data_IF_302565403647
#
_entry.id   IF_302565403647
#
_cell.length_a   1.000
_cell.length_b   1.000
_cell.length_c   1.000
_cell.angle_alpha   90.00
_cell.angle_beta   90.00
_cell.angle_gamma   90.00
#
_symmetry.space_group_name_H-M   'P 1'
#
loop_
_entity.id
_entity.type
_entity.pdbx_description
1 polymer ?
#
# COMPACT_ATOMS: atom_id res chain seq x y z
N UNK A 1 2.44 24.20 -2.97
CA UNK A 1 2.31 23.29 -1.84
C UNK A 1 2.34 22.02 -2.75
N UNK A 2 3.62 21.57 -2.96
CA UNK A 2 3.60 20.18 -3.41
C UNK A 2 4.11 18.90 -2.01
N UNK A 3 4.11 19.40 -0.85
CA UNK A 3 4.84 19.07 0.18
C UNK A 3 3.88 17.67 0.43
N UNK A 4 2.69 17.61 0.12
CA UNK A 4 1.74 16.87 1.01
C UNK A 4 1.80 15.32 0.40
N UNK A 5 1.81 15.60 -1.38
CA UNK A 5 1.94 14.14 -2.52
C UNK A 5 3.45 13.83 -1.90
N UNK A 6 4.17 14.91 -2.09
CA UNK A 6 5.73 14.09 -1.99
C UNK A 6 6.08 12.94 -0.57
N UNK A 7 5.92 13.94 0.54
CA UNK A 7 5.55 12.87 1.31
C UNK A 7 5.16 11.84 1.70
N UNK A 8 3.62 11.79 1.55
CA UNK A 8 3.25 10.60 1.25
C UNK A 8 4.09 9.23 0.09
N UNK A 9 4.40 10.06 -0.34
CA UNK A 9 5.16 8.87 -1.35
C UNK A 9 6.51 8.61 -0.76
N UNK A 10 7.10 9.59 -0.08
CA UNK A 10 7.90 8.93 1.05
C UNK A 10 8.08 8.22 1.63
N UNK A 11 6.84 7.99 2.51
CA UNK A 11 6.01 6.99 3.48
C UNK A 11 5.92 5.46 2.79
N UNK A 12 4.90 5.72 1.89
CA UNK A 12 4.61 4.96 0.85
C UNK A 12 6.18 4.19 0.56
N UNK A 13 7.19 4.75 0.08
CA UNK A 13 8.63 3.84 -0.43
C UNK A 13 9.19 3.77 0.99
N UNK A 14 8.76 3.96 2.02
CA UNK A 14 9.14 3.72 3.12
C UNK A 14 8.66 2.22 3.94
N UNK A 15 7.28 2.45 3.78
CA UNK A 15 6.52 1.11 4.32
C UNK A 15 6.57 0.34 3.28
N UNK A 16 7.31 -0.02 2.23
CA UNK A 16 7.57 -0.80 1.28
C UNK A 16 9.24 -1.41 1.66
N UNK A 17 9.90 -0.63 1.84
CA UNK A 17 11.08 -0.88 2.42
C UNK A 17 11.59 -2.00 3.86
N UNK A 18 10.50 -1.28 4.65
CA UNK A 18 10.56 -1.86 5.90
C UNK A 18 9.78 -3.47 5.48
N UNK A 19 8.67 -3.31 4.88
CA UNK A 19 8.13 -4.50 4.08
C UNK A 19 8.85 -5.58 3.75
N UNK A 20 9.89 -5.13 3.05
CA UNK A 20 10.76 -5.77 2.32
C UNK A 20 12.12 -6.57 3.18
N UNK A 21 12.67 -5.55 4.22
CA UNK A 21 13.13 -5.99 5.43
C UNK A 21 13.03 -6.97 6.33
N UNK A 22 11.43 -6.56 6.65
CA UNK A 22 10.81 -7.60 7.56
C UNK A 22 10.95 -9.40 6.73
N UNK A 23 10.31 -9.36 5.54
CA UNK A 23 10.06 -10.28 5.02
C UNK A 23 11.29 -11.32 4.55
N UNK A 24 12.80 -10.54 4.36
CA UNK A 24 13.82 -11.25 4.49
C UNK A 24 14.34 -11.70 5.92
N UNK A 25 13.70 -11.09 6.81
CA UNK A 25 13.89 -11.28 8.25
C UNK A 25 13.17 -12.76 8.65
N UNK A 26 12.17 -13.08 7.84
CA UNK A 26 11.52 -13.87 7.96
C UNK A 26 10.17 -14.31 8.63
N UNK A 27 9.29 -13.49 8.55
CA UNK A 27 8.08 -12.90 9.55
C UNK A 27 7.59 -13.84 8.92
N UNK A 28 6.20 -13.99 10.01
CA UNK A 28 5.15 -15.18 9.59
C UNK A 28 4.41 -14.02 8.57
N UNK A 29 3.81 -15.38 7.75
CA UNK A 29 2.93 -14.40 6.46
C UNK A 29 1.23 -14.04 7.33
N UNK A 30 0.92 -14.00 8.61
CA UNK A 30 0.05 -13.22 9.09
C UNK A 30 0.33 -11.54 9.32
N UNK A 31 1.77 -11.76 9.84
CA UNK A 31 2.35 -10.13 9.76
C UNK A 31 2.58 -9.69 8.47
N UNK A 32 3.02 -10.38 7.58
CA UNK A 32 3.41 -10.27 6.22
C UNK A 32 1.83 -9.06 5.26
N UNK A 33 0.90 -9.73 5.59
CA UNK A 33 -0.87 -9.94 5.34
C UNK A 33 -1.16 -8.68 5.92
N UNK A 34 -0.97 -8.45 7.30
CA UNK A 34 -1.01 -6.89 7.97
C UNK A 34 -0.06 -5.52 7.33
N UNK A 35 0.76 -5.80 7.22
CA UNK A 35 1.92 -5.09 6.89
C UNK A 35 1.60 -4.62 5.17
N UNK A 36 1.43 -5.48 4.60
CA UNK A 36 0.61 -5.42 3.10
C UNK A 36 -0.99 -4.58 3.25
N UNK A 37 -1.68 -4.59 3.91
CA UNK A 37 -2.92 -4.00 4.47
C UNK A 37 -2.39 -2.63 4.81
N UNK A 38 -1.81 -2.22 5.80
CA UNK A 38 -1.30 -1.25 5.91
C UNK A 38 -0.86 -0.14 4.70
N UNK A 39 -0.31 -0.67 3.75
CA UNK A 39 0.03 -0.12 2.93
C UNK A 39 -0.69 0.43 1.79
N UNK A 40 -1.72 -1.04 1.84
CA UNK A 40 -2.50 -0.50 0.76
C UNK A 40 -3.66 0.73 1.06
N UNK A 41 -4.09 1.02 2.41
CA UNK A 41 -4.42 2.32 3.25
C UNK A 41 -3.63 3.25 2.74
N UNK A 42 -2.35 3.19 2.98
CA UNK A 42 -1.74 4.45 2.38
C UNK A 42 -1.85 4.73 0.78
N UNK A 43 -1.71 4.10 0.29
CA UNK A 43 -2.06 4.18 -1.29
C UNK A 43 -3.61 4.60 -1.55
N UNK A 44 -4.49 4.22 -1.07
CA UNK A 44 -5.75 4.64 -1.58
C UNK A 44 -5.84 6.11 -0.71
N UNK A 45 -4.53 6.78 0.31
CA UNK A 45 -4.23 8.05 0.62
C UNK A 45 -3.94 9.03 -0.10
N UNK A 46 -3.32 8.12 -0.93
CA UNK A 46 -2.37 8.89 -1.79
C UNK A 46 -3.39 9.09 -3.32
N UNK A 47 -3.68 8.08 -3.83
CA UNK A 47 -4.64 7.89 -5.20
C UNK A 47 -5.86 7.20 -4.51
N UNK A 48 -6.92 7.99 -5.17
CA UNK A 48 -8.27 7.60 -4.60
C UNK A 48 -8.52 7.05 -5.91
N UNK A 49 -8.14 7.30 -6.80
CA UNK A 49 -8.47 6.34 -8.17
C UNK A 49 -8.01 5.13 -8.48
N UNK A 50 -6.95 4.91 -7.73
CA UNK A 50 -6.68 3.27 -7.49
C UNK A 50 -7.84 2.59 -6.69
N UNK A 51 -8.17 2.89 -5.81
CA UNK A 51 -9.51 2.51 -4.88
C UNK A 51 -10.70 2.05 -6.34
N UNK A 52 -10.91 3.18 -6.92
CA UNK A 52 -12.05 2.96 -7.96
C UNK A 52 -11.49 2.17 -9.47
N UNK A 53 -10.67 2.08 -9.54
CA UNK A 53 -9.89 1.01 -10.28
C UNK A 53 -10.02 -0.32 -10.28
N UNK A 54 -9.42 -0.55 -8.72
CA UNK A 54 -9.68 -1.89 -7.68
C UNK A 54 -10.75 -2.26 -7.67
N UNK A 55 -12.56 -1.83 -7.38
CA UNK A 55 -13.82 -1.70 -7.14
C UNK A 55 -13.97 -1.89 -8.42
N UNK A 56 -13.60 -1.80 -10.07
CA UNK A 56 -13.61 -2.25 -11.16
C UNK A 56 -13.25 -3.49 -11.60
N UNK A 57 -12.20 -3.63 -10.93
CA UNK A 57 -11.16 -5.14 -11.38
C UNK A 57 -12.01 -6.25 -10.73
N UNK A 58 -12.82 -5.96 -9.31
CA UNK A 58 -13.24 -6.81 -7.92
C UNK A 58 -14.78 -7.30 -8.46
N UNK A 59 -15.50 -5.80 -9.61
CA UNK A 59 -17.03 -6.10 -10.02
C UNK A 59 -16.64 -7.22 -11.34
N UNK A 60 -16.84 -7.74 -11.37
CA UNK A 60 -16.61 -8.97 -12.51
C UNK A 60 -17.88 -8.13 -13.47
N UNK A 61 -17.76 -7.43 -14.92
CA UNK A 61 -18.06 -7.14 -15.50
C UNK A 61 -19.14 -8.30 -16.01
N UNK A 62 -20.37 -8.25 -15.34
CA UNK A 62 -21.26 -9.16 -16.24
C UNK A 62 -22.19 -8.81 -17.21
#
# INVERSE_FOLDING_TARGET
MCSTHGERMARLTQAIDDLAAEGLAGLPPETLVERVAGIWSLVEGIDPEIARRRTRYTTPET
#
